data_IF_981000763077
#
_entry.id   IF_981000763077
#
_cell.length_a   1.000
_cell.length_b   1.000
_cell.length_c   1.000
_cell.angle_alpha   90.00
_cell.angle_beta   90.00
_cell.angle_gamma   90.00
#
_symmetry.space_group_name_H-M   'P 1'
#
loop_
_entity.id
_entity.type
_entity.pdbx_description
1 polymer ?
#
# COMPACT_ATOMS: atom_id res chain seq x y z
N UNK A 1 -10.10 -4.51 16.47
CA UNK A 1 -9.42 -2.96 16.46
C UNK A 1 -8.03 -2.93 17.45
N UNK A 2 -6.89 -2.91 16.83
CA UNK A 2 -5.90 -2.84 17.69
C UNK A 2 -5.88 -1.37 17.61
N UNK A 3 -5.74 -1.50 19.00
CA UNK A 3 -5.81 0.36 19.67
C UNK A 3 -4.47 1.37 18.81
N UNK A 4 -5.19 2.21 18.08
CA UNK A 4 -4.38 3.13 17.15
C UNK A 4 -3.25 4.03 18.18
N UNK A 5 -2.05 3.54 18.33
CA UNK A 5 -1.36 3.83 19.66
C UNK A 5 -0.17 4.83 19.02
N UNK A 6 -1.09 5.48 18.09
CA UNK A 6 -0.11 6.32 17.07
C UNK A 6 -0.04 7.37 17.59
N UNK A 7 0.14 8.39 18.60
CA UNK A 7 0.04 9.58 19.26
C UNK A 7 -0.17 10.32 17.40
N UNK A 8 -1.48 11.36 17.71
CA UNK A 8 -2.12 12.31 16.74
C UNK A 8 -0.87 13.11 16.40
N UNK A 9 -0.57 13.46 14.93
CA UNK A 9 0.75 14.76 15.07
C UNK A 9 0.71 15.57 14.82
N UNK A 10 -1.36 16.10 15.01
CA UNK A 10 -1.71 17.48 14.75
C UNK A 10 -3.05 17.34 15.06
N UNK A 11 -3.36 18.38 16.03
CA UNK A 11 -5.24 18.91 15.92
C UNK A 11 -4.94 20.04 15.63
N UNK A 12 -5.90 20.70 15.35
CA UNK A 12 -6.20 21.99 14.44
C UNK A 12 -8.02 22.19 14.60
N UNK A 13 -8.22 23.63 14.42
CA UNK A 13 -9.22 23.72 14.26
C UNK A 13 -9.32 23.41 12.79
N UNK A 14 -10.67 22.96 11.76
CA UNK A 14 -10.93 23.21 10.39
C UNK A 14 -12.24 24.02 10.51
N UNK A 15 -12.18 25.28 9.66
CA UNK A 15 -13.43 25.49 9.11
C UNK A 15 -13.82 25.33 7.42
N UNK A 16 -15.14 24.54 7.77
CA UNK A 16 -15.56 24.09 6.33
C UNK A 16 -16.46 25.59 5.92
N UNK A 17 -16.30 26.30 4.73
CA UNK A 17 -16.92 27.14 3.57
C UNK A 17 -17.66 26.50 2.57
N UNK A 18 -16.75 25.88 1.56
CA UNK A 18 -17.20 25.31 1.09
C UNK A 18 -18.11 24.24 0.32
N UNK A 19 -18.69 23.50 1.47
CA UNK A 19 -18.87 22.51 0.85
C UNK A 19 -20.23 21.90 2.89
N UNK A 20 -20.92 21.67 2.93
CA UNK A 20 -21.60 21.11 3.62
C UNK A 20 -20.76 19.69 4.25
N UNK A 21 -21.15 19.42 5.74
CA UNK A 21 -21.64 20.73 6.60
C UNK A 21 -20.77 21.85 6.97
N UNK A 22 -21.39 23.07 6.72
CA UNK A 22 -20.41 24.54 7.33
C UNK A 22 -20.32 24.58 8.60
N UNK A 23 -19.12 24.63 8.53
CA UNK A 23 -18.85 25.21 10.34
C UNK A 23 -17.49 24.81 10.86
N UNK A 24 -17.33 25.37 12.10
CA UNK A 24 -16.10 24.94 12.40
C UNK A 24 -15.68 23.22 12.89
N UNK A 25 -14.78 22.38 12.59
CA UNK A 25 -15.11 21.03 13.20
C UNK A 25 -13.04 20.68 13.85
N UNK A 26 -13.25 20.35 14.81
CA UNK A 26 -11.58 19.84 14.90
C UNK A 26 -11.69 18.64 14.42
N UNK A 27 -10.45 18.25 13.74
CA UNK A 27 -9.78 17.63 12.59
C UNK A 27 -8.11 17.16 13.46
N UNK A 28 -8.18 16.13 13.77
CA UNK A 28 -6.82 15.15 13.56
C UNK A 28 -5.85 14.39 12.55
N UNK A 29 -4.77 14.85 12.39
CA UNK A 29 -4.30 14.51 11.53
C UNK A 29 -2.74 13.79 11.94
N UNK A 30 -2.28 12.13 11.70
CA UNK A 30 -1.39 11.24 11.46
C UNK A 30 -0.64 11.78 10.22
N UNK A 31 0.40 12.02 10.60
CA UNK A 31 1.15 11.69 9.49
C UNK A 31 2.34 10.56 9.51
N UNK A 32 2.09 9.57 9.00
CA UNK A 32 2.93 8.25 9.06
C UNK A 32 3.83 8.06 8.04
N UNK A 33 5.30 7.80 8.39
CA UNK A 33 6.54 8.22 7.92
C UNK A 33 6.94 6.33 7.83
N UNK A 34 6.22 5.71 8.24
CA UNK A 34 7.23 4.37 8.62
C UNK A 34 5.90 3.19 8.49
N UNK A 35 6.21 2.30 6.93
CA UNK A 35 5.51 1.65 6.14
C UNK A 35 4.85 0.27 7.25
N UNK A 36 5.90 0.14 8.21
CA UNK A 36 5.25 -1.15 9.12
C UNK A 36 4.58 -0.53 10.05
N UNK A 37 4.19 0.80 10.39
CA UNK A 37 3.42 1.26 11.06
C UNK A 37 1.99 1.39 10.46
N UNK A 38 1.83 1.46 9.14
CA UNK A 38 0.67 1.59 8.32
C UNK A 38 0.33 0.06 8.51
N UNK A 39 0.96 -1.03 8.13
CA UNK A 39 0.28 -2.43 8.32
C UNK A 39 0.12 -3.10 9.78
N UNK A 40 0.79 -2.28 10.99
CA UNK A 40 0.03 -2.47 11.88
C UNK A 40 -1.40 -1.78 12.22
N UNK A 41 -1.66 -0.52 11.56
CA UNK A 41 -3.25 -0.05 11.48
C UNK A 41 -3.86 -0.73 11.09
N UNK A 42 -3.95 -1.16 9.75
CA UNK A 42 -4.34 -1.38 8.50
C UNK A 42 -5.00 -2.84 8.15
N UNK A 43 -3.90 -3.87 8.75
CA UNK A 43 -3.65 -5.37 9.00
C UNK A 43 -4.76 -5.96 9.78
N UNK A 44 -5.91 -6.60 9.50
CA UNK A 44 -7.07 -6.85 9.98
C UNK A 44 -7.09 -8.46 9.79
N UNK A 45 -7.53 -9.63 10.65
CA UNK A 45 -8.11 -11.13 10.12
C UNK A 45 -8.97 -10.83 9.02
N UNK A 46 -9.72 -9.92 9.15
CA UNK A 46 -10.56 -10.06 8.10
C UNK A 46 -10.49 -9.53 6.29
N UNK A 47 -8.94 -8.35 6.69
CA UNK A 47 -8.58 -7.71 5.09
C UNK A 47 -6.90 -7.71 6.25
N UNK A 48 -6.32 -8.47 5.32
CA UNK A 48 -4.98 -7.93 5.79
C UNK A 48 -4.21 -8.08 4.91
N UNK A 49 -3.22 -6.57 5.04
CA UNK A 49 -2.87 -5.97 4.48
C UNK A 49 -1.47 -6.69 4.09
N UNK A 50 -1.34 -6.64 2.59
CA UNK A 50 -0.30 -7.43 1.69
C UNK A 50 0.58 -6.07 1.45
N UNK A 51 1.82 -6.20 1.39
CA UNK A 51 2.96 -4.84 1.14
C UNK A 51 3.47 -5.61 -0.30
N UNK A 52 3.41 -6.37 -0.98
CA UNK A 52 3.35 -6.77 -1.71
C UNK A 52 2.71 -8.05 -2.16
N UNK A 53 2.04 -7.79 -3.55
CA UNK A 53 1.87 -8.93 -4.00
C UNK A 53 1.68 -9.13 -5.29
N UNK A 54 1.77 -10.55 -6.27
CA UNK A 54 1.86 -10.58 -7.72
C UNK A 54 0.44 -10.84 -8.15
N UNK A 55 0.58 -10.35 -9.48
CA UNK A 55 -0.77 -10.85 -10.19
C UNK A 55 -0.37 -11.97 -11.44
N UNK A 56 -1.31 -12.34 -12.07
CA UNK A 56 -1.00 -12.90 -13.25
C UNK A 56 -2.46 -12.38 -14.84
N UNK A 57 -1.92 -11.43 -15.30
CA UNK A 57 -3.38 -10.99 -16.20
C UNK A 57 -3.46 -12.48 -17.45
N UNK A 58 -4.65 -12.18 -16.96
CA UNK A 58 -5.61 -12.96 -17.53
C UNK A 58 -6.01 -12.51 -19.17
N UNK A 59 -6.42 -13.70 -19.83
CA UNK A 59 -6.91 -13.45 -21.34
C UNK A 59 -8.12 -12.74 -21.87
N UNK A 60 -8.79 -12.59 -20.66
CA UNK A 60 -10.27 -11.50 -20.22
C UNK A 60 -9.69 -10.30 -19.92
N UNK A 61 -8.12 -10.23 -19.69
CA UNK A 61 -7.71 -8.54 -18.80
C UNK A 61 -8.07 -8.68 -17.76
N UNK A 62 -8.55 -9.81 -17.16
CA UNK A 62 -8.87 -9.39 -15.53
C UNK A 62 -7.43 -9.47 -14.84
N UNK A 63 -7.05 -9.58 -13.70
CA UNK A 63 -5.81 -10.02 -12.94
C UNK A 63 -6.31 -11.15 -11.52
N UNK A 64 -5.40 -11.98 -11.68
CA UNK A 64 -5.89 -12.76 -10.57
C UNK A 64 -4.68 -12.71 -9.34
N UNK A 65 -4.41 -13.19 -8.47
CA UNK A 65 -3.39 -13.21 -7.65
C UNK A 65 -2.37 -14.36 -7.25
N UNK A 66 -1.33 -14.30 -8.04
CA UNK A 66 -0.05 -15.45 -7.98
C UNK A 66 0.50 -15.71 -7.07
N UNK A 67 1.41 -16.23 -6.16
CA UNK A 67 2.09 -16.91 -6.08
C UNK A 67 3.10 -17.73 -6.18
N UNK A 68 4.08 -17.49 -6.28
CA UNK A 68 5.12 -18.10 -7.04
C UNK A 68 5.51 -19.31 -6.48
N UNK A 69 5.47 -20.74 -6.74
CA UNK A 69 5.47 -22.07 -6.54
C UNK A 69 7.25 -21.80 -5.73
N UNK A 70 7.31 -22.31 -4.57
CA UNK A 70 8.53 -22.09 -4.34
C UNK A 70 9.69 -23.67 -4.75
N UNK A 71 10.09 -22.67 -5.89
CA UNK A 71 11.00 -24.13 -6.44
C UNK A 71 12.22 -24.83 -5.95
N UNK A 72 11.98 -25.63 -5.14
CA UNK A 72 12.98 -26.73 -4.32
C UNK A 72 14.67 -26.03 -5.38
N UNK A 73 15.75 -26.12 -4.72
CA UNK A 73 16.52 -25.72 -4.97
C UNK A 73 17.36 -26.96 -4.96
N UNK A 74 17.11 -27.37 -6.67
CA UNK A 74 17.45 -28.19 -7.56
C UNK A 74 19.62 -27.90 -6.91
N UNK A 75 20.14 -29.33 -6.55
CA UNK A 75 21.37 -28.91 -6.27
C UNK A 75 22.26 -28.54 -7.54
N UNK A 76 23.43 -27.60 -7.48
CA UNK A 76 24.18 -27.27 -8.19
C UNK A 76 24.60 -28.08 -8.94
N UNK A 77 24.73 -29.56 -9.03
CA UNK A 77 25.19 -30.69 -9.78
C UNK A 77 25.37 -31.07 -10.83
N UNK A 78 23.93 -30.69 -11.11
CA UNK A 78 23.42 -31.07 -12.58
C UNK A 78 23.36 -29.63 -14.15
N UNK A 79 24.32 -28.68 -13.66
CA UNK A 79 24.11 -27.40 -14.41
C UNK A 79 25.08 -28.18 -15.79
N UNK A 80 25.42 -28.87 -16.49
CA UNK A 80 26.24 -28.84 -17.40
C UNK A 80 25.81 -30.00 -18.54
N UNK A 81 24.55 -29.56 -18.84
CA UNK A 81 23.86 -30.90 -20.02
C UNK A 81 22.32 -30.52 -20.67
N UNK A 82 21.82 -29.37 -20.61
CA UNK A 82 20.62 -28.95 -20.80
C UNK A 82 19.99 -27.55 -21.51
N UNK A 83 20.69 -27.09 -22.81
CA UNK A 83 20.66 -26.00 -22.91
C UNK A 83 18.99 -25.72 -24.21
N UNK A 84 18.45 -26.51 -23.30
CA UNK A 84 17.06 -26.64 -24.44
C UNK A 84 16.00 -27.10 -23.83
N UNK A 85 15.89 -26.43 -22.78
CA UNK A 85 14.72 -26.22 -21.58
C UNK A 85 13.80 -25.17 -22.45
N UNK A 86 12.71 -25.08 -22.50
CA UNK A 86 11.92 -23.86 -22.89
C UNK A 86 11.71 -22.79 -21.62
N UNK A 87 12.49 -21.59 -21.92
CA UNK A 87 12.61 -21.08 -20.24
C UNK A 87 10.68 -20.70 -20.21
N UNK A 88 10.54 -21.11 -18.81
CA UNK A 88 9.19 -20.90 -18.55
C UNK A 88 8.55 -19.40 -18.69
N UNK A 89 7.87 -19.62 -19.75
CA UNK A 89 7.06 -17.91 -20.13
C UNK A 89 6.53 -18.01 -18.12
N UNK A 90 7.48 -16.97 -17.63
CA UNK A 90 7.17 -15.88 -16.49
C UNK A 90 5.98 -14.77 -16.95
N UNK A 91 4.62 -15.11 -15.94
CA UNK A 91 3.83 -13.82 -16.03
C UNK A 91 4.11 -12.46 -15.87
N UNK A 92 3.52 -11.69 -16.92
CA UNK A 92 4.02 -10.12 -16.57
C UNK A 92 3.61 -9.93 -15.48
N UNK A 93 4.20 -9.61 -14.22
CA UNK A 93 3.76 -9.20 -13.04
C UNK A 93 3.70 -7.43 -12.80
N UNK A 94 2.68 -7.24 -12.61
CA UNK A 94 1.68 -6.29 -12.22
C UNK A 94 2.30 -5.82 -10.39
N UNK A 95 3.67 -4.93 -10.15
CA UNK A 95 4.22 -4.72 -8.79
C UNK A 95 3.42 -3.20 -8.17
N UNK A 96 2.44 -3.51 -7.64
CA UNK A 96 2.52 -2.14 -7.02
C UNK A 96 2.22 -1.52 -5.68
N UNK A 97 2.98 -0.98 -5.05
CA UNK A 97 3.38 -0.81 -3.50
C UNK A 97 3.05 0.22 -3.14
N UNK A 98 2.80 0.61 -1.67
CA UNK A 98 2.77 2.03 -1.42
C UNK A 98 4.31 2.57 -0.93
N UNK A 99 4.27 4.05 -1.05
CA UNK A 99 5.39 5.10 -1.12
C UNK A 99 5.19 5.64 0.40
N UNK A 100 6.06 5.08 1.30
CA UNK A 100 5.84 5.23 2.84
C UNK A 100 7.29 5.71 3.17
N UNK A 101 7.51 6.53 3.72
CA UNK A 101 9.17 6.82 3.99
C UNK A 101 10.07 7.65 2.91
N UNK A 102 11.47 7.01 2.99
CA UNK A 102 12.33 7.39 2.33
C UNK A 102 12.45 6.45 0.83
N UNK A 103 11.85 6.52 -0.01
CA UNK A 103 11.36 5.60 -1.09
C UNK A 103 12.28 5.90 -2.38
N UNK A 104 13.25 6.93 -2.30
CA UNK A 104 14.17 6.83 -3.49
C UNK A 104 15.91 7.66 -3.24
N UNK A 105 16.66 6.86 -3.52
CA UNK A 105 17.91 7.80 -3.04
C UNK A 105 17.97 9.26 -3.53
N UNK A 106 18.05 10.17 -3.01
CA UNK A 106 18.34 11.77 -2.71
C UNK A 106 17.20 12.12 -2.58
N UNK A 107 16.16 12.05 -2.36
CA UNK A 107 14.55 12.29 -1.50
C UNK A 107 15.03 12.63 0.00
N UNK A 108 14.97 14.28 0.09
CA UNK A 108 15.02 15.06 1.12
C UNK A 108 13.91 15.04 2.63
N UNK A 109 12.93 14.80 2.03
CA UNK A 109 11.72 14.58 2.98
C UNK A 109 10.74 13.11 2.56
N UNK A 110 10.46 12.71 4.02
CA UNK A 110 10.17 11.31 3.72
C UNK A 110 8.57 11.31 3.04
N UNK A 111 8.28 10.36 2.06
CA UNK A 111 6.64 10.30 1.70
C UNK A 111 5.58 9.94 2.99
N UNK A 112 4.27 10.88 3.62
CA UNK A 112 3.67 10.60 4.60
C UNK A 112 2.42 9.67 4.09
N UNK A 113 2.42 8.39 4.60
CA UNK A 113 0.67 8.02 4.96
C UNK A 113 -0.41 8.89 5.97
N UNK A 114 -0.99 9.79 5.22
CA UNK A 114 -2.11 10.81 5.93
C UNK A 114 -3.28 10.24 6.73
N UNK A 115 -3.52 10.47 7.36
CA UNK A 115 -4.97 9.69 8.53
C UNK A 115 -5.75 11.05 8.80
N UNK A 116 -6.47 11.55 8.35
CA UNK A 116 -7.76 12.95 8.53
C UNK A 116 -8.53 12.14 9.16
N UNK A 117 -8.83 12.72 10.70
CA UNK A 117 -10.26 12.63 11.31
C UNK A 117 -11.17 13.59 11.65
N UNK A 118 -12.44 13.96 11.06
CA UNK A 118 -13.51 14.45 11.96
C UNK A 118 -14.48 14.01 12.63
N UNK A 119 -14.59 13.72 13.93
CA UNK A 119 -15.27 12.75 14.62
C UNK A 119 -16.98 13.15 14.40
N UNK A 120 -17.44 14.44 14.79
CA UNK A 120 -18.16 15.70 14.73
C UNK A 120 -18.80 16.35 13.46
N UNK A 121 -18.56 15.48 12.48
CA UNK A 121 -19.03 16.06 11.14
C UNK A 121 -20.91 16.32 10.73
N UNK A 122 -21.20 15.24 11.62
CA UNK A 122 -22.86 15.65 11.78
C UNK A 122 -22.93 15.25 13.21
N UNK A 123 -22.94 15.90 14.48
CA UNK A 123 -23.38 15.43 15.88
C UNK A 123 -24.57 14.88 16.54
N UNK A 124 -25.22 14.84 16.02
CA UNK A 124 -26.68 14.47 16.22
C UNK A 124 -26.56 12.73 15.46
N UNK A 125 -26.02 12.73 14.25
CA UNK A 125 -26.55 11.11 14.19
C UNK A 125 -25.20 9.89 14.57
N UNK A 126 -24.03 10.90 15.11
CA UNK A 126 -22.24 10.45 15.60
C UNK A 126 -21.88 10.14 14.25
N UNK A 127 -22.00 10.76 13.58
CA UNK A 127 -20.94 10.90 11.76
C UNK A 127 -19.83 11.11 12.10
N UNK A 128 -18.33 10.92 11.62
CA UNK A 128 -17.05 11.40 11.84
C UNK A 128 -16.74 11.11 9.77
N UNK A 129 -15.96 11.72 9.58
CA UNK A 129 -15.41 11.99 8.28
C UNK A 129 -13.90 11.40 8.72
N UNK A 130 -13.40 10.27 7.70
CA UNK A 130 -12.50 9.49 7.74
C UNK A 130 -11.60 10.09 6.47
N UNK A 131 -10.60 10.56 6.32
CA UNK A 131 -10.05 10.57 4.74
C UNK A 131 -8.58 9.78 5.28
N UNK A 132 -8.10 9.37 4.14
CA UNK A 132 -6.75 8.76 3.73
C UNK A 132 -6.07 8.81 3.00
N UNK A 133 -4.80 9.77 2.81
CA UNK A 133 -3.76 9.98 1.40
C UNK A 133 -2.63 9.44 1.56
N UNK A 134 -2.21 9.15 0.35
CA UNK A 134 -1.11 8.32 0.26
C UNK A 134 -0.95 8.30 -1.29
N UNK A 135 0.40 7.73 -1.89
CA UNK A 135 0.97 7.59 -2.65
C UNK A 135 1.35 6.17 -2.85
N UNK A 136 1.20 5.90 -4.02
CA UNK A 136 1.48 4.23 -4.33
C UNK A 136 2.38 3.89 -5.94
N UNK A 137 3.28 3.48 -6.24
CA UNK A 137 4.61 3.10 -7.18
C UNK A 137 3.56 1.88 -8.04
N UNK A 138 4.49 1.57 -9.23
CA UNK A 138 4.24 0.72 -10.04
C UNK A 138 5.48 -0.10 -10.54
N UNK A 139 6.12 -0.75 -10.62
CA UNK A 139 7.30 -1.38 -11.08
C UNK A 139 7.00 -2.56 -12.06
N UNK A 140 7.38 -1.92 -13.69
CA UNK A 140 7.52 -2.50 -14.37
C UNK A 140 8.19 -3.77 -14.25
N UNK A 141 7.78 -4.84 -14.80
CA UNK A 141 8.74 -6.11 -15.09
C UNK A 141 9.41 -5.45 -16.38
N UNK A 142 10.89 -4.93 -16.35
CA UNK A 142 11.30 -5.12 -17.75
C UNK A 142 11.42 -6.04 -18.29
N UNK A 143 10.96 -6.42 -19.65
CA UNK A 143 11.24 -7.68 -20.27
C UNK A 143 12.94 -7.58 -20.63
N UNK A 144 13.62 -8.76 -19.82
CA UNK A 144 15.41 -8.82 -20.14
C UNK A 144 15.04 -9.00 -22.06
N UNK A 145 15.36 -8.34 -21.96
CA UNK A 145 15.74 -8.63 -23.76
C UNK A 145 17.05 -8.51 -23.68
N UNK A 146 17.20 -10.24 -23.73
CA UNK A 146 18.79 -10.11 -24.65
C UNK A 146 19.14 -10.17 -26.06
#
# INVERSE_FOLDING_TARGET
MHVLTVLCSSISAFVRQDALPLGSFSKYTWHITNLMHVKQIFDTPELPLKLTQSFVRNSDSSYSPFTCPEVPAEPLAEAFGRTDRPQAIRPHELHTFLKVGICSPGQKEPTPFVIEWIPDILPHSRVGELRLRFEYGHQPTSPTEH
#
